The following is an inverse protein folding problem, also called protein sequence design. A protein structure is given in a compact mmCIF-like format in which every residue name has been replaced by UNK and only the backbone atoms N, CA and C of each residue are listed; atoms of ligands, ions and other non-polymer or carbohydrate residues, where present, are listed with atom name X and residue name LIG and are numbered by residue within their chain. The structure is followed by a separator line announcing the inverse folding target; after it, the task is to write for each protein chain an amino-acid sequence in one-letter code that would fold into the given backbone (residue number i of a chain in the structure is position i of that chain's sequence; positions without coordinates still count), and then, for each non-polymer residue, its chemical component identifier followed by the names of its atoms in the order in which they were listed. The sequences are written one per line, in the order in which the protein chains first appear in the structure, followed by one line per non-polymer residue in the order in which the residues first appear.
data_IF_032549142246
#
_entry.id   IF_032549142246
#
_cell.length_a   1.000
_cell.length_b   1.000
_cell.length_c   1.000
_cell.angle_alpha   90.00
_cell.angle_beta   90.00
_cell.angle_gamma   90.00
#
_symmetry.space_group_name_H-M   'P 1'
#
loop_
_entity.id
_entity.type
_entity.pdbx_description
1 polymer ?
#
# COMPACT_ATOMS: atom_id res chain seq x y z
N UNK A 1 -6.92 -19.21 -40.53
CA UNK A 1 -7.61 -19.25 -38.75
C UNK A 1 -7.73 -20.80 -38.74
N UNK A 2 -6.52 -21.93 -38.36
CA UNK A 2 -7.15 -23.29 -37.79
C UNK A 2 -7.45 -23.40 -36.55
N UNK A 3 -8.18 -24.02 -36.14
CA UNK A 3 -8.54 -24.56 -34.84
C UNK A 3 -7.94 -25.36 -34.41
N UNK A 4 -6.97 -25.22 -33.29
CA UNK A 4 -6.60 -26.66 -32.34
C UNK A 4 -5.05 -25.94 -31.94
N UNK A 5 -5.61 -24.76 -30.82
CA UNK A 5 -4.57 -24.90 -29.83
C UNK A 5 -5.49 -25.37 -28.43
N UNK A 6 -5.45 -26.43 -28.31
CA UNK A 6 -6.31 -27.28 -26.99
C UNK A 6 -5.85 -26.37 -25.71
N UNK A 7 -6.17 -25.10 -25.52
CA UNK A 7 -6.10 -24.27 -24.83
C UNK A 7 -5.51 -25.03 -23.11
N UNK A 8 -3.89 -25.04 -23.13
CA UNK A 8 -3.69 -25.62 -21.97
C UNK A 8 -4.40 -25.19 -20.84
N UNK A 9 -5.37 -26.01 -19.82
CA UNK A 9 -5.90 -25.25 -18.45
C UNK A 9 -4.79 -25.46 -17.45
N UNK A 10 -4.17 -24.01 -17.66
CA UNK A 10 -3.17 -23.80 -16.48
C UNK A 10 -3.20 -23.95 -15.36
N UNK A 11 -2.67 -24.16 -14.50
CA UNK A 11 -2.88 -24.13 -13.26
C UNK A 11 -3.20 -22.55 -12.63
N UNK A 12 -4.41 -22.93 -12.02
CA UNK A 12 -4.36 -21.04 -11.49
C UNK A 12 -3.29 -20.98 -10.46
N UNK A 13 -3.08 -19.30 -10.80
CA UNK A 13 -2.51 -18.82 -9.98
C UNK A 13 -2.72 -17.40 -9.88
N UNK A 14 -2.47 -16.86 -8.82
CA UNK A 14 -3.16 -15.91 -8.01
C UNK A 14 -1.96 -15.20 -7.96
N UNK A 15 -1.73 -13.58 -8.42
CA UNK A 15 -0.47 -13.02 -7.76
C UNK A 15 -1.04 -11.70 -6.70
N UNK A 16 -0.45 -10.47 -6.30
CA UNK A 16 -0.99 -9.60 -6.16
C UNK A 16 0.62 -8.21 -5.70
N UNK A 17 -0.04 -7.01 -5.95
CA UNK A 17 1.07 -6.21 -5.53
C UNK A 17 1.30 -5.77 -4.73
N UNK A 18 2.47 -6.11 -4.30
CA UNK A 18 3.14 -5.65 -2.87
C UNK A 18 4.12 -4.78 -2.95
N UNK A 19 3.86 -3.69 -2.10
CA UNK A 19 4.41 -2.52 -1.76
C UNK A 19 4.82 -2.39 -0.17
N UNK A 20 4.97 -3.68 0.46
CA UNK A 20 5.51 -3.37 1.60
C UNK A 20 4.72 -2.41 2.65
N UNK A 21 3.60 -1.62 2.10
CA UNK A 21 2.36 -0.82 2.77
C UNK A 21 1.40 -1.63 3.91
N UNK A 22 0.48 -0.65 4.70
CA UNK A 22 -0.46 -1.03 5.68
C UNK A 22 -1.81 -2.37 4.43
N UNK A 23 -1.96 -1.30 3.21
CA UNK A 23 -2.71 -1.52 2.52
C UNK A 23 -2.85 -3.07 2.01
N UNK A 24 -1.52 -3.44 1.55
CA UNK A 24 -0.87 -4.30 0.70
C UNK A 24 -0.75 -5.77 1.34
N UNK A 25 0.08 -5.34 2.95
CA UNK A 25 0.38 -6.55 3.96
C UNK A 25 -1.26 -6.91 4.47
N UNK A 26 -1.90 -5.74 4.66
CA UNK A 26 -3.76 -6.39 5.45
C UNK A 26 -4.36 -7.43 4.05
N UNK A 27 -3.76 -6.91 3.23
CA UNK A 27 -4.64 -7.79 1.82
C UNK A 27 -4.24 -9.09 1.90
N UNK A 28 -2.73 -9.12 1.78
CA UNK A 28 -1.86 -10.47 1.90
C UNK A 28 -2.49 -11.02 3.11
N UNK A 29 -2.26 -10.47 4.45
CA UNK A 29 -2.89 -10.87 5.49
C UNK A 29 -4.15 -11.97 5.86
N UNK A 30 -5.51 -11.04 5.10
CA UNK A 30 -6.44 -11.67 4.52
C UNK A 30 -6.50 -12.71 3.50
N UNK A 31 -5.87 -12.57 2.59
CA UNK A 31 -5.75 -13.87 1.71
C UNK A 31 -5.05 -15.50 2.81
N UNK A 32 -4.37 -14.71 3.72
CA UNK A 32 -3.37 -16.18 4.17
C UNK A 32 -4.51 -16.99 5.31
N UNK A 33 -5.37 -15.75 5.67
CA UNK A 33 -6.52 -16.15 6.53
C UNK A 33 -8.07 -16.87 6.00
N UNK A 34 -8.00 -16.19 4.69
CA UNK A 34 -9.41 -16.46 4.37
C UNK A 34 -9.33 -18.01 3.15
N UNK A 35 -7.68 -17.94 2.53
CA UNK A 35 -8.06 -18.60 1.49
C UNK A 35 -7.12 -19.63 1.79
N UNK A 36 -7.55 -21.45 1.71
CA UNK A 36 -6.73 -22.41 2.05
C UNK A 36 -5.54 -22.08 0.64
N UNK A 37 -4.83 -23.29 1.20
CA UNK A 37 -3.67 -23.36 0.10
C UNK A 37 -3.79 -23.63 -1.02
N UNK A 38 -4.95 -24.47 -1.45
CA UNK A 38 -4.90 -25.15 -2.91
C UNK A 38 -5.71 -24.86 -3.21
N UNK A 39 -6.44 -23.35 -2.49
CA UNK A 39 -7.24 -21.90 -3.21
C UNK A 39 -6.97 -21.79 -4.53
N UNK A 40 -7.30 -21.50 -5.53
CA UNK A 40 -7.15 -20.59 -7.04
C UNK A 40 -6.65 -19.43 -6.42
N UNK A 41 -7.40 -18.75 -5.54
CA UNK A 41 -7.25 -17.27 -5.00
C UNK A 41 -6.42 -17.03 -4.20
N UNK A 42 -5.51 -18.33 -3.90
CA UNK A 42 -4.37 -18.05 -2.70
C UNK A 42 -3.35 -17.79 -3.35
N UNK A 43 -2.55 -15.85 -3.14
CA UNK A 43 -1.57 -15.49 -4.05
C UNK A 43 -0.55 -16.60 -3.71
N UNK A 44 0.09 -16.52 -5.03
CA UNK A 44 1.48 -17.64 -4.60
C UNK A 44 2.53 -16.47 -4.93
N UNK A 45 2.10 -15.25 -5.92
CA UNK A 45 3.03 -14.28 -6.17
C UNK A 45 3.40 -12.66 -5.68
N UNK A 46 3.98 -12.28 -5.04
CA UNK A 46 4.10 -11.01 -4.99
C UNK A 46 5.00 -10.08 -6.02
N UNK A 47 4.58 -9.04 -6.54
CA UNK A 47 5.06 -8.45 -7.46
C UNK A 47 5.65 -6.96 -6.45
N UNK A 48 7.24 -6.25 -6.46
CA UNK A 48 7.44 -5.52 -6.12
C UNK A 48 7.74 -4.66 -6.51
N UNK A 49 7.93 -3.06 -6.98
CA UNK A 49 7.80 -2.36 -7.87
C UNK A 49 9.30 -1.06 -8.35
N UNK A 50 9.74 -1.45 -8.87
CA UNK A 50 11.05 -0.33 -9.38
C UNK A 50 10.36 0.68 -10.21
N UNK A 51 10.55 1.68 -10.40
CA UNK A 51 9.81 3.22 -11.27
C UNK A 51 8.53 3.20 -10.77
N UNK A 52 8.03 3.00 -10.33
CA UNK A 52 6.42 3.16 -9.26
C UNK A 52 6.95 4.37 -8.18
N UNK A 53 6.70 4.12 -7.01
CA UNK A 53 6.98 4.57 -5.91
C UNK A 53 8.41 5.12 -5.48
N UNK A 54 9.47 3.94 -5.71
CA UNK A 54 10.94 4.07 -5.57
C UNK A 54 11.20 4.12 -7.05
N UNK A 55 11.79 5.33 -7.70
CA UNK A 55 12.53 5.52 -8.68
C UNK A 55 11.76 5.82 -10.15
N UNK A 56 10.56 6.44 -9.91
CA UNK A 56 9.54 6.68 -10.58
C UNK A 56 9.29 8.24 -10.77
N UNK A 57 10.20 8.65 -10.78
CA UNK A 57 10.65 10.63 -10.82
C UNK A 57 12.00 10.40 -11.49
N UNK A 58 12.44 10.99 -12.45
CA UNK A 58 13.72 10.65 -13.14
C UNK A 58 14.38 11.87 -12.53
N UNK A 59 13.98 13.21 -12.33
CA UNK A 59 14.78 13.76 -11.31
C UNK A 59 14.86 13.51 -10.15
N UNK A 60 14.76 13.24 -9.34
CA UNK A 60 15.06 12.37 -7.76
C UNK A 60 15.74 10.89 -7.80
N UNK A 61 16.47 10.88 -9.55
CA UNK A 61 17.29 9.98 -9.58
C UNK A 61 16.31 7.93 -9.24
N UNK A 62 17.25 7.20 -9.36
CA UNK A 62 16.76 6.10 -9.94
C UNK A 62 16.27 4.97 -8.37
N UNK A 63 17.48 5.59 -7.39
CA UNK A 63 17.02 5.40 -5.99
C UNK A 63 17.15 3.70 -5.59
N UNK A 64 18.05 2.90 -6.68
CA UNK A 64 18.29 2.16 -6.57
C UNK A 64 18.64 1.31 -5.22
N UNK A 65 19.44 1.81 -4.27
CA UNK A 65 20.07 1.42 -2.87
C UNK A 65 18.66 1.42 -1.70
N UNK A 66 17.74 2.33 -2.23
CA UNK A 66 16.59 2.38 -1.35
C UNK A 66 15.52 1.14 -1.58
N UNK A 67 15.85 0.82 -3.41
CA UNK A 67 15.10 -0.23 -3.52
C UNK A 67 15.28 -1.82 -2.91
N UNK A 68 16.44 -2.04 -3.01
CA UNK A 68 17.20 -3.01 -2.54
C UNK A 68 16.80 -3.25 -0.83
N UNK A 69 17.17 -2.23 -0.26
CA UNK A 69 16.58 -2.15 1.14
C UNK A 69 15.08 -2.79 1.47
N UNK A 70 14.22 -2.34 0.48
CA UNK A 70 13.07 -2.24 0.43
C UNK A 70 12.71 -4.08 0.60
N UNK A 71 13.08 -4.24 -0.73
CA UNK A 71 13.45 -5.97 -1.21
C UNK A 71 13.78 -6.64 0.01
N UNK A 72 14.86 -6.25 0.48
CA UNK A 72 15.28 -7.14 2.16
C UNK A 72 14.04 -7.14 3.23
N UNK A 73 13.55 -5.56 3.30
CA UNK A 73 12.51 -6.03 4.53
C UNK A 73 11.37 -6.08 3.99
N UNK A 74 10.83 -6.11 3.11
CA UNK A 74 10.20 -6.91 2.36
C UNK A 74 10.01 -8.56 2.45
N UNK A 75 11.37 -9.47 2.09
CA UNK A 75 11.65 -10.60 1.86
C UNK A 75 11.41 -11.05 3.38
N UNK A 76 11.65 -10.41 3.75
CA UNK A 76 11.27 -11.38 5.45
C UNK A 76 10.01 -11.52 5.56
N UNK A 77 9.01 -10.80 4.83
CA UNK A 77 7.64 -10.45 5.21
C UNK A 77 7.20 -11.69 4.12
N UNK A 78 7.47 -11.71 3.26
CA UNK A 78 7.00 -12.90 2.09
C UNK A 78 8.02 -14.50 2.04
N UNK A 79 8.75 -14.11 2.75
CA UNK A 79 9.60 -15.25 3.45
C UNK A 79 8.06 -16.00 4.37
N UNK A 80 8.24 -15.41 5.74
CA UNK A 80 6.99 -15.73 6.55
C UNK A 80 5.80 -15.99 5.63
N UNK A 81 5.44 -15.27 5.23
CA UNK A 81 4.12 -15.70 4.69
C UNK A 81 3.92 -16.32 3.04
N UNK A 82 4.99 -17.26 2.94
CA UNK A 82 5.60 -18.30 2.22
C UNK A 82 5.02 -17.50 0.82
N UNK A 83 5.48 -16.49 0.35
CA UNK A 83 5.33 -15.76 -1.18
C UNK A 83 6.21 -15.87 -2.21
N UNK A 84 6.11 -16.18 -3.15
CA UNK A 84 6.93 -15.74 -4.40
C UNK A 84 6.90 -14.01 -4.40
N UNK A 85 8.44 -13.66 -3.93
CA UNK A 85 8.26 -11.73 -4.10
C UNK A 85 9.26 -12.15 -5.57
N UNK A 86 8.51 -11.18 -6.68
CA UNK A 86 8.92 -10.71 -7.81
C UNK A 86 9.30 -8.91 -7.86
N UNK A 87 10.92 -8.62 -7.73
CA UNK A 87 10.89 -7.81 -7.85
C UNK A 87 10.84 -7.55 -10.06
N UNK A 88 9.82 -6.32 -10.16
CA UNK A 88 9.26 -5.99 -11.06
C UNK A 88 10.34 -4.36 -11.85
N UNK A 89 11.06 -3.98 -12.40
CA UNK A 89 11.28 -2.25 -12.98
C UNK A 89 10.39 -2.55 -14.11
N UNK A 90 10.25 -1.16 -13.85
CA UNK A 90 9.60 -0.33 -15.15
C UNK A 90 9.65 1.14 -15.41
N UNK A 91 9.49 1.65 -16.79
CA UNK A 91 9.63 2.78 -16.53
C UNK A 91 8.62 3.77 -16.90
N UNK A 92 7.17 3.40 -17.23
CA UNK A 92 6.31 3.74 -17.46
C UNK A 92 5.75 5.19 -16.82
N UNK A 93 6.09 5.32 -15.37
CA UNK A 93 6.11 6.55 -14.93
C UNK A 93 7.19 7.46 -15.28
N UNK A 94 8.20 7.09 -16.16
CA UNK A 94 8.97 8.42 -16.53
C UNK A 94 8.75 8.84 -17.98
N UNK A 95 7.45 8.30 -18.40
CA UNK A 95 6.83 8.64 -19.45
C UNK A 95 6.56 10.06 -19.14
N UNK A 96 5.25 9.93 -17.83
CA UNK A 96 4.61 10.95 -17.86
C UNK A 96 4.29 11.25 -15.92
N UNK A 97 5.13 11.92 -15.56
CA UNK A 97 4.52 11.89 -13.90
C UNK A 97 4.23 12.98 -13.17
N UNK A 98 3.52 13.80 -13.84
CA UNK A 98 2.30 14.81 -13.84
C UNK A 98 1.74 14.13 -12.55
N UNK A 99 1.60 14.79 -11.26
CA UNK A 99 0.92 14.03 -10.23
C UNK A 99 -0.35 14.76 -10.26
N UNK A 100 -1.12 15.29 -10.81
CA UNK A 100 -2.38 14.91 -10.87
C UNK A 100 -2.80 13.85 -11.57
N UNK A 101 -2.34 13.39 -12.78
CA UNK A 101 -2.46 12.52 -13.83
C UNK A 101 -2.18 11.51 -13.06
N UNK A 102 -1.21 11.17 -12.78
CA UNK A 102 -0.27 10.24 -12.13
C UNK A 102 -1.86 9.57 -11.47
N UNK A 103 -2.05 10.50 -10.40
CA UNK A 103 -2.96 10.08 -8.65
C UNK A 103 -4.33 9.96 -9.58
N UNK A 104 -5.23 10.62 -9.94
CA UNK A 104 -6.29 10.54 -10.24
C UNK A 104 -6.69 9.28 -11.56
N UNK A 105 -6.11 8.85 -12.58
CA UNK A 105 -6.20 8.77 -13.68
C UNK A 105 -5.39 7.19 -13.73
N UNK A 106 -3.73 7.03 -13.46
CA UNK A 106 -2.78 6.33 -14.29
C UNK A 106 -2.18 5.27 -13.66
N UNK A 107 -2.22 5.59 -12.14
CA UNK A 107 -1.16 4.60 -11.73
C UNK A 107 -1.82 3.13 -11.52
N UNK A 108 -3.16 3.07 -11.29
CA UNK A 108 -3.77 1.62 -11.57
C UNK A 108 -3.23 0.88 -12.83
N UNK A 109 -3.34 1.72 -14.41
CA UNK A 109 -3.36 1.45 -15.29
C UNK A 109 -1.97 1.25 -15.40
N UNK A 110 -1.19 1.61 -14.75
CA UNK A 110 0.30 0.89 -14.90
C UNK A 110 0.13 -0.62 -14.07
N UNK A 111 -0.17 -0.87 -13.03
CA UNK A 111 -0.49 -1.85 -12.14
C UNK A 111 -0.99 -2.67 -13.45
N UNK A 112 -1.84 -2.84 -14.08
CA UNK A 112 -2.85 -3.43 -14.72
C UNK A 112 -1.39 -4.13 -16.21
N UNK A 113 -1.14 -2.64 -16.62
CA UNK A 113 0.57 -3.30 -17.45
C UNK A 113 1.29 -3.87 -17.28
N UNK A 114 2.03 -3.89 -16.14
CA UNK A 114 2.53 -5.12 -15.22
C UNK A 114 1.95 -6.28 -15.21
N UNK A 115 1.13 -6.57 -14.86
CA UNK A 115 0.15 -7.74 -14.43
C UNK A 115 0.18 -8.80 -15.85
N UNK A 116 -0.58 -7.60 -16.81
CA UNK A 116 -0.77 -8.15 -18.18
C UNK A 116 0.43 -8.65 -18.61
N UNK A 117 1.73 -8.21 -18.45
CA UNK A 117 3.13 -9.09 -18.89
C UNK A 117 3.40 -10.36 -18.36
N UNK A 118 2.91 -10.15 -17.26
CA UNK A 118 2.72 -12.17 -16.58
C UNK A 118 1.31 -12.72 -17.21
N UNK A 119 0.76 -12.41 -17.76
CA UNK A 119 -0.50 -13.19 -17.99
C UNK A 119 -0.68 -14.59 -18.63
N UNK A 120 0.87 -15.10 -19.49
CA UNK A 120 1.36 -16.31 -19.29
C UNK A 120 1.50 -17.02 -18.35
N UNK A 121 1.57 -16.93 -17.14
CA UNK A 121 2.46 -17.11 -15.70
C UNK A 121 1.25 -17.05 -14.57
N UNK A 122 0.16 -15.78 -14.62
CA UNK A 122 -1.23 -15.73 -13.80
C UNK A 122 -1.99 -15.48 -14.06
N UNK A 123 -3.30 -15.61 -13.26
CA UNK A 123 -4.53 -15.71 -14.18
C UNK A 123 -5.49 -14.82 -13.18
N UNK A 124 -5.27 -14.47 -11.78
CA UNK A 124 -5.64 -13.35 -10.71
C UNK A 124 -4.87 -12.88 -10.33
N UNK A 125 -4.98 -11.70 -10.56
CA UNK A 125 -4.27 -10.27 -9.30
C UNK A 125 -5.18 -9.36 -8.37
N UNK A 126 -4.78 -8.92 -7.55
CA UNK A 126 -5.45 -8.78 -6.28
C UNK A 126 -4.30 -7.44 -6.38
N UNK A 127 -4.68 -6.10 -6.35
CA UNK A 127 -4.73 -4.52 -6.41
C UNK A 127 -5.39 -4.63 -4.28
N UNK A 128 -4.33 -4.02 -3.73
CA UNK A 128 -5.17 -3.31 -2.26
C UNK A 128 -5.38 -2.40 -2.31
N UNK A 129 -6.75 -1.45 -1.25
CA UNK A 129 -7.01 -0.56 -1.57
C UNK A 129 -6.33 0.30 -1.11
N UNK A 130 -6.79 1.83 -1.41
CA UNK A 130 -6.22 2.64 -0.29
C UNK A 130 -7.28 2.81 0.78
N UNK A 131 -8.77 3.22 -0.23
CA UNK A 131 -9.30 3.98 0.60
C UNK A 131 -10.85 2.77 1.04
N UNK A 132 -11.66 2.94 1.95
CA UNK A 132 -12.70 2.44 2.19
C UNK A 132 -13.82 2.93 1.35
N UNK A 133 -15.23 2.02 1.39
CA UNK A 133 -16.20 2.80 0.22
C UNK A 133 -16.29 4.04 1.14
N UNK A 134 -16.33 4.51 2.22
CA UNK A 134 -17.35 6.12 2.27
C UNK A 134 -16.36 6.88 2.29
N UNK A 135 -15.33 6.65 1.26
CA UNK A 135 -14.07 7.68 1.06
C UNK A 135 -13.23 7.44 0.24
N UNK A 136 -14.39 6.30 -0.52
CA UNK A 136 -13.67 6.07 -2.16
C UNK A 136 -14.13 7.99 -2.99
N UNK A 137 -12.93 8.40 -3.79
CA UNK A 137 -12.88 9.13 -4.67
C UNK A 137 -12.51 9.39 -6.02
N UNK A 138 -12.53 10.22 -7.46
CA UNK A 138 -11.66 9.62 -8.75
C UNK A 138 -10.14 9.52 -7.69
N UNK A 139 -9.69 8.27 -8.33
CA UNK A 139 -8.42 7.99 -8.11
C UNK A 139 -7.87 6.87 -9.15
N UNK A 140 -6.49 6.78 -9.62
CA UNK A 140 -5.83 5.98 -10.50
C UNK A 140 -6.03 4.78 -10.49
N UNK A 141 -6.26 3.91 -9.35
CA UNK A 141 -6.67 2.86 -8.86
C UNK A 141 -7.93 3.16 -8.18
N UNK A 142 -9.56 2.04 -8.35
CA UNK A 142 -10.97 2.47 -7.87
C UNK A 142 -11.57 1.31 -7.84
N UNK A 143 -12.09 0.90 -7.64
CA UNK A 143 -13.48 -0.85 -7.29
C UNK A 143 -13.69 -0.88 -8.64
N UNK A 144 -13.94 0.43 -9.17
CA UNK A 144 -15.03 0.64 -10.41
C UNK A 144 -13.98 0.69 -11.55
N UNK A 145 -13.08 0.64 -11.68
CA UNK A 145 -11.61 0.64 -12.40
C UNK A 145 -10.99 -0.03 -12.80
N UNK A 146 -9.99 -0.75 -11.98
CA UNK A 146 -9.22 -1.57 -11.73
C UNK A 146 -9.61 -3.19 -12.37
N UNK A 147 -11.21 -3.50 -12.16
CA UNK A 147 -11.54 -5.04 -12.69
C UNK A 147 -11.54 -4.41 -14.24
N UNK A 148 -12.03 -3.81 -15.07
CA UNK A 148 -12.02 -3.57 -16.47
C UNK A 148 -10.76 -3.50 -17.00
N UNK A 149 -9.50 -3.36 -16.34
CA UNK A 149 -8.73 -3.67 -17.00
C UNK A 149 -7.87 -5.07 -17.18
N UNK A 150 -9.20 -6.12 -16.72
CA UNK A 150 -9.21 -7.56 -16.84
C UNK A 150 -9.22 -7.62 -18.66
N UNK A 151 -8.42 -8.98 -18.62
CA UNK A 151 -8.92 -9.78 -19.95
C UNK A 151 -9.35 -11.21 -19.96
N UNK A 152 -9.49 -11.99 -21.10
CA UNK A 152 -9.86 -13.31 -20.83
C UNK A 152 -8.65 -13.80 -20.37
N UNK A 153 -7.34 -13.96 -20.24
CA UNK A 153 -6.44 -14.67 -19.43
C UNK A 153 -6.20 -14.32 -18.18
N UNK A 154 -6.64 -13.07 -17.80
CA UNK A 154 -6.24 -12.20 -16.40
C UNK A 154 -6.93 -11.55 -16.05
N UNK A 155 -7.86 -12.14 -14.90
CA UNK A 155 -8.47 -11.19 -13.97
C UNK A 155 -7.80 -10.38 -13.05
N UNK A 156 -8.33 -9.07 -12.63
CA UNK A 156 -7.59 -7.92 -11.84
C UNK A 156 -9.22 -7.54 -11.07
N UNK A 157 -8.34 -7.75 -9.95
CA UNK A 157 -9.44 -7.62 -8.51
C UNK A 157 -9.06 -6.92 -7.99
N UNK A 158 -9.60 -5.43 -7.61
CA UNK A 158 -9.44 -4.40 -6.57
C UNK A 158 -10.35 -5.30 -4.88
N UNK A 159 -9.76 -5.32 -4.37
CA UNK A 159 -9.94 -5.75 -2.85
C UNK A 159 -9.90 -5.31 -1.17
N UNK A 160 -10.16 -5.48 -0.60
CA UNK A 160 -10.68 -5.34 0.73
C UNK A 160 -10.85 -3.51 0.78
N UNK A 161 -11.35 -3.15 0.15
CA UNK A 161 -12.53 -1.53 -0.01
C UNK A 161 -13.33 -1.34 1.08
N UNK A 162 -13.70 -2.02 1.78
CA UNK A 162 -14.92 -2.36 3.08
C UNK A 162 -14.00 -2.11 4.25
N UNK A 163 -12.36 -2.03 4.43
CA UNK A 163 -11.64 -1.97 5.30
C UNK A 163 -11.62 -0.65 5.50
N UNK A 164 -11.37 0.49 6.75
CA UNK A 164 -10.60 1.77 6.89
C UNK A 164 -9.23 1.84 6.79
N UNK A 165 -8.79 2.41 7.00
CA UNK A 165 -6.86 2.63 6.97
C UNK A 165 -6.82 1.88 8.47
N UNK A 166 -7.54 2.44 9.66
CA UNK A 166 -7.71 1.51 11.04
C UNK A 166 -7.52 0.06 11.16
N UNK A 167 -8.61 -0.42 10.32
CA UNK A 167 -8.93 -2.16 10.48
C UNK A 167 -7.54 -2.19 10.05
N UNK A 168 -7.32 -1.82 8.80
CA UNK A 168 -6.41 -2.55 8.09
C UNK A 168 -4.62 -2.55 8.77
N UNK A 169 -4.42 -1.25 9.62
CA UNK A 169 -3.09 -1.36 10.40
C UNK A 169 -3.01 -2.46 11.93
N UNK A 170 -4.54 -2.70 12.27
CA UNK A 170 -5.01 -4.13 13.26
C UNK A 170 -4.76 -4.93 12.74
N UNK A 171 -5.35 -5.38 11.48
CA UNK A 171 -4.73 -6.67 10.79
C UNK A 171 -3.31 -6.44 10.82
N UNK A 172 -2.19 -5.84 10.36
CA UNK A 172 -1.23 -6.07 9.76
C UNK A 172 -0.46 -5.88 11.36
N UNK A 173 -0.99 -5.20 12.56
CA UNK A 173 -0.31 -5.27 13.66
C UNK A 173 -0.09 -6.86 14.67
N UNK A 174 -1.16 -7.95 14.22
CA UNK A 174 -1.26 -8.83 14.83
C UNK A 174 -0.58 -10.25 13.89
N UNK A 175 0.03 -9.53 13.17
CA UNK A 175 1.49 -10.16 11.96
C UNK A 175 2.82 -9.56 12.23
N UNK A 176 2.92 -10.15 13.95
CA UNK A 176 5.14 -9.75 14.25
C UNK A 176 5.60 -9.96 12.64
N UNK A 177 5.98 -10.39 11.82
CA UNK A 177 7.24 -10.22 11.38
C UNK A 177 6.51 -9.21 10.30
N UNK A 178 5.65 -9.22 9.86
CA UNK A 178 4.76 -8.04 8.91
C UNK A 178 5.13 -6.06 9.75
N UNK A 179 4.88 -6.60 10.93
CA UNK A 179 4.82 -5.09 11.99
C UNK A 179 5.96 -4.61 12.24
N UNK A 180 6.99 -5.72 12.28
CA UNK A 180 8.31 -5.03 12.38
C UNK A 180 9.37 -4.77 10.93
N UNK A 181 8.78 -5.01 10.07
CA UNK A 181 9.30 -5.16 8.73
C UNK A 181 8.14 -3.96 7.58
N UNK A 182 7.40 -3.64 7.71
CA UNK A 182 6.55 -2.49 7.32
C UNK A 182 7.54 -1.50 6.52
N UNK A 183 7.13 -0.78 5.14
CA UNK A 183 7.37 0.41 4.55
C UNK A 183 6.30 1.65 4.17
N UNK A 184 5.92 2.57 4.45
CA UNK A 184 5.05 2.99 4.48
C UNK A 184 5.86 4.53 3.63
N UNK A 185 6.89 4.84 4.22
CA UNK A 185 7.71 5.75 3.28
C UNK A 185 7.96 6.46 1.74
N UNK A 186 7.56 7.70 1.76
CA UNK A 186 7.51 7.72 -0.16
C UNK A 186 8.83 8.75 -0.30
N UNK A 187 9.25 8.97 0.66
CA UNK A 187 10.98 10.22 0.92
C UNK A 187 11.67 9.87 0.25
N UNK A 188 11.99 8.31 0.32
CA UNK A 188 13.29 7.63 0.00
C UNK A 188 14.39 7.82 0.31
N UNK A 189 14.44 7.95 1.62
CA UNK A 189 15.45 8.40 1.93
C UNK A 189 16.71 7.72 2.10
N UNK A 190 18.09 7.79 2.25
CA UNK A 190 19.17 6.67 1.91
C UNK A 190 19.20 6.24 3.24
N UNK A 191 19.25 6.42 4.54
CA UNK A 191 19.47 5.98 5.27
C UNK A 191 18.50 4.72 6.46
N UNK A 192 17.14 5.10 5.76
CA UNK A 192 16.37 4.27 6.54
C UNK A 192 15.31 3.57 5.94
N UNK A 193 14.39 2.68 6.17
CA UNK A 193 13.38 2.07 5.76
C UNK A 193 12.42 2.85 5.71
N UNK A 194 11.58 3.51 7.15
CA UNK A 194 10.57 4.60 7.08
C UNK A 194 11.52 5.89 7.86
N UNK A 195 10.91 7.12 7.21
CA UNK A 195 12.03 8.12 7.58
C UNK A 195 11.60 8.81 9.04
N UNK A 196 10.37 8.88 9.65
CA UNK A 196 9.78 8.99 10.54
C UNK A 196 9.35 10.20 10.14
N UNK A 197 9.92 11.00 9.04
CA UNK A 197 9.25 12.70 8.92
C UNK A 197 8.42 13.39 7.56
N UNK A 198 8.35 12.39 6.85
CA UNK A 198 7.30 12.82 5.77
C UNK A 198 5.89 12.50 6.57
N UNK A 199 4.87 13.03 5.65
CA UNK A 199 3.66 13.07 6.08
C UNK A 199 2.67 11.72 5.92
N UNK A 200 3.29 10.49 5.47
CA UNK A 200 3.05 9.44 5.46
C UNK A 200 3.51 7.96 6.83
N UNK A 201 4.65 8.60 6.80
CA UNK A 201 5.42 8.48 8.07
C UNK A 201 4.61 8.93 9.05
N UNK A 202 4.41 9.97 9.53
CA UNK A 202 3.71 11.04 10.42
C UNK A 202 2.34 10.51 10.58
N UNK A 203 1.39 10.34 9.34
CA UNK A 203 0.14 9.68 9.50
C UNK A 203 0.03 8.61 10.36
N UNK A 204 1.08 7.53 9.61
CA UNK A 204 1.24 6.15 10.30
C UNK A 204 1.71 5.95 11.66
N UNK A 205 2.74 7.07 12.57
CA UNK A 205 2.88 6.50 13.31
C UNK A 205 1.94 7.15 14.53
N UNK A 206 0.75 8.20 13.93
CA UNK A 206 -0.12 8.50 14.70
C UNK A 206 -1.47 7.60 15.20
N UNK A 207 -1.87 7.35 13.26
CA UNK A 207 -2.50 5.80 13.27
C UNK A 207 -1.83 4.92 14.63
N UNK A 208 -0.85 4.50 14.87
CA UNK A 208 -0.39 3.65 15.59
C UNK A 208 -0.24 4.17 16.91
N UNK A 209 0.14 5.60 17.28
CA UNK A 209 0.15 5.94 18.33
C UNK A 209 -1.47 5.66 19.31
N UNK A 210 -2.53 6.29 18.39
CA UNK A 210 -4.10 6.24 18.40
C UNK A 210 -4.23 4.67 18.85
N UNK A 211 -3.72 3.61 18.44
CA UNK A 211 -3.77 2.29 18.72
C UNK A 211 -2.93 2.02 19.87
N UNK A 212 -2.04 2.53 20.71
CA UNK A 212 -1.36 2.25 21.74
C UNK A 212 -0.27 1.31 20.99
N UNK A 213 0.30 1.26 19.80
CA UNK A 213 1.36 0.55 19.08
C UNK A 213 2.23 0.77 18.72
N UNK A 214 2.67 2.24 18.70
CA UNK A 214 4.17 2.58 18.66
C UNK A 214 4.93 2.12 18.87
N UNK A 215 5.20 2.21 20.18
CA UNK A 215 6.31 1.39 20.83
C UNK A 215 6.12 0.02 20.63
N UNK A 216 5.47 -0.60 19.92
CA UNK A 216 5.68 -2.12 19.95
C UNK A 216 6.34 -2.54 18.22
N UNK A 217 6.81 -1.29 17.67
CA UNK A 217 7.12 -2.15 16.50
C UNK A 217 8.59 -1.25 15.84
N UNK A 218 9.61 -1.93 15.45
CA UNK A 218 10.97 -1.52 14.81
C UNK A 218 10.98 -0.99 13.99
N UNK A 219 9.37 -0.69 13.11
CA UNK A 219 9.78 -0.42 11.74
C UNK A 219 10.06 1.34 11.55
N UNK A 220 9.71 2.08 12.81
CA UNK A 220 10.10 3.53 12.91
C UNK A 220 11.34 3.29 14.10
N UNK A 221 12.29 4.23 13.57
CA UNK A 221 13.43 4.65 14.96
C UNK A 221 12.60 5.50 16.06
N UNK A 222 11.61 6.12 15.65
CA UNK A 222 10.69 7.14 16.34
C UNK A 222 9.82 6.56 17.05
N UNK A 223 10.10 6.96 18.56
CA UNK A 223 8.45 6.45 19.16
C UNK A 223 7.65 6.96 19.77
N UNK A 224 8.14 8.24 19.41
CA UNK A 224 7.16 9.32 19.91
C UNK A 224 6.06 10.07 18.70
N UNK A 225 4.91 10.69 18.62
CA UNK A 225 4.70 12.02 17.86
C UNK A 225 3.92 13.06 18.74
N UNK A 226 4.53 14.16 18.17
CA UNK A 226 4.19 15.83 18.78
C UNK A 226 3.17 16.16 17.86
N UNK A 227 2.39 17.12 18.83
CA UNK A 227 1.71 18.52 17.77
C UNK A 227 2.18 18.83 16.94
N UNK A 228 3.56 19.37 16.92
CA UNK A 228 4.65 19.64 16.13
C UNK A 228 4.51 18.92 14.66
N UNK A 229 4.89 17.59 14.24
CA UNK A 229 4.48 16.71 13.94
C UNK A 229 3.80 16.50 12.53
N UNK A 230 2.52 17.17 13.43
CA UNK A 230 1.26 17.04 12.45
C UNK A 230 1.27 18.34 12.09
N UNK A 231 1.91 19.55 12.62
CA UNK A 231 1.14 20.79 12.02
C UNK A 231 2.09 21.03 10.92
N UNK A 232 3.13 20.50 10.63
CA UNK A 232 4.11 20.65 9.17
C UNK A 232 3.55 20.00 8.23
N UNK A 233 2.18 19.81 8.45
CA UNK A 233 1.34 18.80 6.84
C UNK A 233 0.02 19.74 7.03
N UNK A 234 -0.42 20.67 5.91
CA UNK A 234 -1.91 20.41 5.74
C UNK A 234 -2.04 19.34 5.41
N UNK A 235 -3.22 18.78 6.20
CA UNK A 235 -4.01 17.60 6.33
C UNK A 235 -5.40 17.82 5.60
N UNK A 236 -5.84 18.91 5.35
CA UNK A 236 -7.07 19.44 4.54
C UNK A 236 -7.29 19.42 2.89
N UNK A 237 -5.86 19.29 2.39
CA UNK A 237 -5.26 19.21 1.16
C UNK A 237 -6.20 17.52 0.69
N UNK A 238 -6.66 17.46 -0.25
CA UNK A 238 -6.88 16.21 -1.00
C UNK A 238 -7.56 15.43 -0.39
N UNK A 239 -8.29 14.21 -0.53
CA UNK A 239 -8.62 13.13 0.34
C UNK A 239 -8.06 12.83 1.62
N UNK A 240 -7.39 13.81 2.74
CA UNK A 240 -6.55 13.69 3.64
C UNK A 240 -7.32 13.38 5.17
N UNK A 241 -8.72 13.89 5.33
CA UNK A 241 -9.35 14.44 6.38
C UNK A 241 -9.87 12.50 6.81
N UNK A 242 -10.16 12.07 5.64
CA UNK A 242 -10.86 10.23 6.30
C UNK A 242 -9.82 9.74 6.88
N UNK A 243 -8.28 10.44 6.86
CA UNK A 243 -7.34 9.11 7.73
C UNK A 243 -6.83 9.91 8.88
N UNK A 244 -7.50 11.36 9.41
CA UNK A 244 -7.43 11.76 10.71
C UNK A 244 -8.69 12.28 11.56
N UNK A 245 -9.65 12.09 11.06
CA UNK A 245 -10.89 12.07 11.78
C UNK A 245 -11.23 11.08 12.86
N UNK A 246 -10.84 9.73 12.16
CA UNK A 246 -11.00 8.79 12.96
C UNK A 246 -10.41 8.77 14.11
N UNK A 247 -9.23 9.30 13.92
CA UNK A 247 -8.15 9.04 15.19
C UNK A 247 -8.31 10.31 16.30
N UNK A 248 -9.24 10.76 16.32
CA UNK A 248 -9.58 11.94 17.43
C UNK A 248 -10.01 11.27 18.39
N UNK A 249 -11.44 10.48 18.38
CA UNK A 249 -11.49 9.64 19.61
C UNK A 249 -10.43 8.86 20.37
N UNK A 250 -9.60 8.02 19.74
CA UNK A 250 -8.77 6.94 19.68
C UNK A 250 -7.53 7.34 20.75
N UNK A 251 -7.36 8.60 19.73
CA UNK A 251 -6.01 9.74 20.54
C UNK A 251 -6.57 9.90 22.22
N UNK A 252 -7.82 10.57 22.34
CA UNK A 252 -8.02 10.91 23.32
C UNK A 252 -8.12 9.92 24.74
N UNK A 253 -8.27 8.37 23.60
CA UNK A 253 -8.43 7.59 24.35
C UNK A 253 -7.50 6.80 25.14
N UNK A 254 -6.58 7.34 24.50
CA UNK A 254 -4.82 6.83 24.89
C UNK A 254 -4.52 8.50 25.70
N UNK A 255 -5.35 9.01 25.95
CA UNK A 255 -4.66 10.26 26.82
C UNK A 255 -3.65 11.20 26.15
N UNK A 256 -4.03 11.12 24.47
CA UNK A 256 -3.11 12.22 23.82
C UNK A 256 -3.94 13.41 23.36
N UNK A 257 -4.68 13.64 24.37
CA UNK A 257 -5.52 15.47 23.71
C UNK A 257 -4.52 15.99 23.05
N UNK A 258 -3.50 16.23 23.19
CA UNK A 258 -2.53 17.31 22.53
C UNK A 258 -2.74 16.83 21.13
N UNK A 259 -2.74 15.59 20.41
CA UNK A 259 -2.70 15.26 19.06
C UNK A 259 -3.99 15.26 18.31
N UNK A 260 -5.01 15.40 19.59
CA UNK A 260 -6.36 15.07 19.01
C UNK A 260 -6.78 16.33 18.83
N UNK A 261 -6.19 17.39 19.87
CA UNK A 261 -6.17 19.08 19.35
C UNK A 261 -5.36 19.35 18.14
N UNK A 262 -4.74 18.88 18.10
CA UNK A 262 -3.80 19.66 17.17
C UNK A 262 -4.32 18.98 15.52
N UNK A 263 -5.00 18.27 15.46
CA UNK A 263 -5.66 17.76 14.60
C UNK A 263 -6.59 18.43 14.15
N UNK A 264 -7.73 18.69 15.34
CA UNK A 264 -8.95 19.53 15.35
C UNK A 264 -8.47 20.71 15.08
N UNK A 265 -7.68 21.34 15.15
CA UNK A 265 -7.04 22.84 15.01
C UNK A 265 -6.92 23.27 13.19
N UNK A 266 -6.59 21.94 12.79
CA UNK A 266 -5.90 22.04 11.53
C UNK A 266 -7.82 21.62 10.41
N UNK A 267 -8.62 21.15 11.25
CA UNK A 267 -9.32 20.50 10.42
C UNK A 267 -10.63 21.82 10.39
N UNK A 268 -10.44 22.83 11.87
CA UNK A 268 -11.41 23.56 11.85
C UNK A 268 -10.76 24.64 11.16
N UNK A 269 -10.36 24.69 10.24
CA UNK A 269 -9.30 25.68 9.64
C UNK A 269 -10.01 25.75 8.53
N UNK A 270 -10.96 24.91 8.02
CA UNK A 270 -11.46 24.41 6.58
C UNK A 270 -13.06 25.04 6.51
N UNK A 271 -13.58 26.17 7.89
CA UNK A 271 -14.90 26.12 7.35
C UNK A 271 -14.79 27.71 7.24
#
# INVERSE_FOLDING_TARGET
PTASETRQIKTPRAAMFMSGGMDSLAALRLNRLHYPRNHPGYVKDGFFLHGFDIGGVVERGMKYPVFDRAVDAISKITHDAKLSLIPVYTNIRHLCDERVLWLDSFFGAVLAAIAHSFASSIDLVFIGSSYDIPNLHPCGSHPLLDPEYSSLDLRIRHRDYQLSRIEKIKIVSQWDVAFQNFRVCLANVPDRLNCGNCEKCVRTMTELTALGLLHKTQAFVEDEITPAHIAQFDITIRVRPPFYRPLIPLLREQGRDDLARAIEKQLKGVI
#
